data_IF_933228654435
#
_entry.id   IF_933228654435
#
_cell.length_a   1.000
_cell.length_b   1.000
_cell.length_c   1.000
_cell.angle_alpha   90.00
_cell.angle_beta   90.00
_cell.angle_gamma   90.00
#
_symmetry.space_group_name_H-M   'P 1'
#
loop_
_entity.id
_entity.type
_entity.pdbx_description
1 polymer ?
#
# COMPACT_ATOMS: atom_id res chain seq x y z
N UNK A 1 3.37 18.92 -31.15
CA UNK A 1 3.86 20.04 -29.48
C UNK A 1 4.09 19.37 -28.67
N UNK A 2 4.95 18.67 -28.17
CA UNK A 2 4.87 18.23 -27.08
C UNK A 2 5.28 19.63 -25.41
N UNK A 3 4.45 19.59 -24.85
CA UNK A 3 5.41 20.66 -23.65
C UNK A 3 6.04 19.17 -22.74
N UNK A 4 7.52 19.17 -22.77
CA UNK A 4 8.11 18.79 -21.33
C UNK A 4 7.99 19.56 -20.39
N UNK A 5 7.11 19.05 -18.98
CA UNK A 5 7.07 19.37 -18.37
C UNK A 5 8.73 19.19 -17.35
N UNK A 6 9.12 19.71 -17.17
CA UNK A 6 10.75 19.85 -16.72
C UNK A 6 10.38 19.39 -14.90
N UNK A 7 10.35 18.03 -15.19
CA UNK A 7 10.40 17.37 -13.32
C UNK A 7 11.62 18.39 -12.98
N UNK A 8 11.25 18.96 -11.69
CA UNK A 8 11.94 19.40 -10.91
C UNK A 8 13.10 18.74 -10.09
N UNK A 9 14.03 18.67 -10.10
CA UNK A 9 15.60 18.21 -9.42
C UNK A 9 14.72 17.05 -8.38
N UNK A 10 15.51 15.97 -8.78
CA UNK A 10 15.65 14.70 -8.24
C UNK A 10 15.79 14.83 -6.25
N UNK A 11 15.07 14.70 -5.61
CA UNK A 11 15.34 14.36 -4.12
C UNK A 11 16.11 12.92 -4.38
N UNK A 12 17.16 12.46 -4.18
CA UNK A 12 18.11 11.55 -3.93
C UNK A 12 17.42 10.70 -3.19
N UNK A 13 17.17 9.54 -4.34
CA UNK A 13 16.60 8.39 -3.67
C UNK A 13 17.35 7.72 -2.65
N UNK A 14 17.53 7.76 -1.22
CA UNK A 14 17.79 7.47 -0.09
C UNK A 14 17.55 5.84 0.36
N UNK A 15 18.60 5.07 -0.04
CA UNK A 15 18.68 3.62 0.70
C UNK A 15 18.62 3.97 1.87
N UNK A 16 17.03 2.59 2.40
CA UNK A 16 17.05 2.79 3.68
C UNK A 16 18.05 2.07 4.77
N UNK A 17 18.89 2.84 5.27
CA UNK A 17 20.06 2.69 5.85
C UNK A 17 20.08 1.37 7.20
N UNK A 18 18.82 1.47 7.70
CA UNK A 18 18.35 0.57 9.01
C UNK A 18 18.61 -0.99 8.50
N UNK A 19 19.12 -2.19 9.07
CA UNK A 19 19.01 -3.46 8.47
C UNK A 19 17.51 -3.50 8.83
N UNK A 20 16.86 -3.95 7.37
CA UNK A 20 15.95 -4.66 6.95
C UNK A 20 16.69 -6.65 6.79
N UNK A 21 18.19 -6.71 7.61
CA UNK A 21 18.81 -7.21 6.66
C UNK A 21 18.92 -9.10 7.51
N UNK A 22 17.58 -9.48 7.68
CA UNK A 22 17.24 -10.48 8.21
C UNK A 22 17.65 -11.81 6.87
N UNK A 23 18.66 -11.75 6.28
CA UNK A 23 18.96 -13.01 5.53
C UNK A 23 18.58 -12.80 4.03
N UNK A 24 18.32 -12.00 3.33
CA UNK A 24 17.76 -12.02 1.57
C UNK A 24 16.39 -11.91 2.23
N UNK A 25 15.70 -11.11 3.02
CA UNK A 25 14.14 -10.86 3.00
C UNK A 25 13.59 -10.22 1.90
N UNK A 26 12.51 -10.34 1.31
CA UNK A 26 11.51 -9.62 0.50
C UNK A 26 10.87 -9.12 1.57
N UNK A 27 10.81 -7.30 1.48
CA UNK A 27 9.87 -6.55 1.93
C UNK A 27 8.37 -6.44 1.38
N UNK A 28 7.71 -7.51 1.91
CA UNK A 28 6.43 -7.29 0.45
C UNK A 28 5.38 -6.14 1.00
N UNK A 29 5.33 -5.89 2.12
CA UNK A 29 4.19 -4.52 2.87
C UNK A 29 4.91 -3.33 3.80
N UNK A 30 4.59 -2.44 3.75
CA UNK A 30 5.00 -1.15 4.45
C UNK A 30 3.60 -0.55 4.95
N UNK A 31 3.45 0.10 5.89
CA UNK A 31 3.04 1.14 6.48
C UNK A 31 3.53 1.84 7.24
N UNK A 32 3.12 3.63 7.33
CA UNK A 32 3.37 4.03 8.30
C UNK A 32 2.07 5.12 8.57
N UNK A 33 3.27 5.60 9.97
CA UNK A 33 2.29 6.81 10.74
C UNK A 33 2.81 7.96 11.44
N UNK A 34 2.96 9.06 11.79
CA UNK A 34 3.35 10.06 12.46
C UNK A 34 4.40 9.57 13.06
N UNK A 35 4.76 8.76 14.06
CA UNK A 35 5.92 8.15 14.57
C UNK A 35 6.22 7.10 14.68
N UNK A 36 5.60 6.28 13.34
CA UNK A 36 6.59 4.63 13.21
C UNK A 36 6.30 4.06 11.87
N UNK A 37 7.07 3.29 11.13
CA UNK A 37 7.07 2.70 9.93
C UNK A 37 7.54 1.79 10.34
N UNK A 38 6.61 0.17 10.03
CA UNK A 38 6.66 -1.02 9.42
C UNK A 38 6.45 -1.96 8.62
N UNK A 39 7.25 -2.39 9.04
CA UNK A 39 7.76 -3.42 7.40
C UNK A 39 7.69 -5.04 7.76
N UNK A 40 6.98 -5.28 6.87
CA UNK A 40 7.29 -7.20 7.18
C UNK A 40 7.36 -7.74 5.98
N UNK A 41 8.32 -8.96 5.91
CA UNK A 41 8.68 -9.90 4.70
C UNK A 41 8.39 -11.55 5.01
N UNK A 42 9.04 -12.14 5.16
CA UNK A 42 9.13 -13.45 4.90
C UNK A 42 9.37 -14.15 6.26
N UNK A 43 10.15 -13.45 6.79
CA UNK A 43 11.16 -14.04 8.07
C UNK A 43 9.94 -12.96 9.86
N UNK A 44 9.47 -12.09 9.29
CA UNK A 44 8.86 -11.43 10.38
C UNK A 44 8.51 -9.98 10.39
N UNK A 45 8.36 -9.09 11.25
CA UNK A 45 7.82 -7.91 11.45
C UNK A 45 9.09 -6.57 11.91
N UNK A 46 9.47 -6.17 11.21
CA UNK A 46 10.49 -4.53 11.77
C UNK A 46 9.55 -4.00 11.99
N UNK A 47 9.66 -2.61 13.50
CA UNK A 47 9.06 -1.59 13.28
C UNK A 47 10.25 -0.49 13.38
N UNK A 48 10.39 0.20 13.28
CA UNK A 48 11.30 1.80 13.28
C UNK A 48 10.40 2.81 13.46
N UNK A 49 10.93 3.53 14.28
CA UNK A 49 10.75 4.60 15.14
C UNK A 49 10.76 6.19 14.20
N UNK A 50 10.13 7.10 14.24
CA UNK A 50 10.30 8.28 13.63
C UNK A 50 11.32 8.51 12.52
N UNK A 51 12.27 8.16 13.03
CA UNK A 51 13.97 8.74 12.85
C UNK A 51 14.69 7.80 12.24
N UNK A 52 13.42 6.84 11.98
CA UNK A 52 13.92 5.55 11.00
C UNK A 52 14.81 4.21 11.62
N UNK A 53 14.86 4.60 13.58
CA UNK A 53 15.43 3.74 14.09
C UNK A 53 14.90 2.11 14.05
N UNK A 54 15.21 1.43 14.27
CA UNK A 54 14.77 0.01 14.59
C UNK A 54 14.57 -0.16 16.21
N UNK A 55 13.03 0.19 16.70
CA UNK A 55 12.18 -0.03 17.75
C UNK A 55 11.82 -1.17 18.18
N UNK A 56 11.74 -2.15 17.13
CA UNK A 56 11.70 -3.56 17.14
C UNK A 56 11.40 -4.81 16.60
N UNK A 57 12.05 -5.67 16.37
CA UNK A 57 11.85 -6.88 15.47
C UNK A 57 11.19 -8.03 16.37
N UNK A 58 10.07 -8.60 15.48
CA UNK A 58 9.56 -10.01 15.90
C UNK A 58 9.85 -10.95 14.78
N UNK A 59 10.39 -12.07 14.84
CA UNK A 59 10.96 -13.05 14.44
C UNK A 59 9.08 -14.10 14.16
N UNK A 60 9.15 -14.46 12.66
CA UNK A 60 8.34 -15.30 12.44
C UNK A 60 8.13 -16.68 11.25
N UNK A 61 7.96 -17.83 11.80
CA UNK A 61 7.92 -18.60 10.85
C UNK A 61 7.10 -18.88 9.79
N UNK A 62 6.66 -17.91 9.30
CA UNK A 62 5.98 -17.75 8.07
C UNK A 62 5.56 -16.56 7.30
N UNK A 63 5.84 -16.07 5.94
CA UNK A 63 5.82 -15.22 5.35
C UNK A 63 4.34 -14.27 5.65
N UNK A 64 4.86 -13.22 5.91
CA UNK A 64 3.64 -12.29 6.24
C UNK A 64 3.78 -10.99 5.03
N UNK A 65 2.36 -10.61 4.87
CA UNK A 65 1.83 -9.35 3.37
C UNK A 65 1.48 -8.76 3.47
N UNK A 66 1.05 -8.41 4.77
CA UNK A 66 0.07 -7.31 4.65
C UNK A 66 0.69 -6.87 6.10
N UNK A 67 0.62 -5.41 6.33
CA UNK A 67 1.13 -4.59 7.33
C UNK A 67 0.00 -3.39 7.98
N UNK A 68 -0.66 -3.11 9.03
CA UNK A 68 -1.27 -1.75 9.16
C UNK A 68 -0.82 -1.69 10.75
N UNK A 69 -0.93 0.23 10.33
CA UNK A 69 -0.53 0.69 11.35
C UNK A 69 -1.82 1.40 12.44
N UNK A 70 -2.51 1.02 13.35
CA UNK A 70 -3.72 1.85 13.63
C UNK A 70 -3.23 2.33 15.90
N UNK A 71 -3.08 3.53 15.45
CA UNK A 71 -2.82 4.20 17.13
C UNK A 71 -1.51 3.69 17.21
N UNK A 72 -1.27 2.92 18.36
CA UNK A 72 -0.14 2.47 19.28
C UNK A 72 0.09 0.79 19.34
N UNK A 73 -0.81 0.26 17.83
CA UNK A 73 -0.79 -1.34 17.40
C UNK A 73 -0.20 -1.29 16.10
N UNK A 74 0.39 -2.16 15.52
CA UNK A 74 0.73 -3.43 14.29
C UNK A 74 0.27 -3.75 14.28
N UNK A 75 -0.54 -4.48 12.99
CA UNK A 75 -1.24 -5.41 12.66
C UNK A 75 -0.52 -6.50 11.64
N UNK A 76 -0.52 -7.61 11.48
CA UNK A 76 0.31 -8.19 10.33
C UNK A 76 -0.69 -9.05 9.80
N UNK A 77 -0.48 -9.40 8.47
CA UNK A 77 -1.00 -10.64 8.15
C UNK A 77 0.12 -11.16 6.87
N UNK A 78 -0.34 -12.80 7.30
CA UNK A 78 0.71 -13.60 6.41
C UNK A 78 -0.33 -14.88 6.37
N UNK A 79 0.41 -16.35 6.28
CA UNK A 79 0.22 -17.52 5.72
C UNK A 79 -1.00 -18.28 6.58
N UNK A 80 -0.27 -17.79 7.76
CA UNK A 80 -1.24 -18.41 8.96
C UNK A 80 -2.52 -17.51 9.37
N UNK A 81 -2.61 -16.38 8.87
CA UNK A 81 -3.84 -15.56 9.31
C UNK A 81 -3.27 -13.96 9.62
N UNK A 82 -3.47 -13.63 10.79
CA UNK A 82 -3.73 -12.32 11.29
C UNK A 82 -2.75 -12.23 13.02
N UNK A 83 -2.17 -11.15 13.31
CA UNK A 83 -1.63 -10.77 14.19
C UNK A 83 -1.61 -9.76 14.65
N UNK A 84 -1.57 -9.00 15.90
CA UNK A 84 -1.56 -7.95 16.46
C UNK A 84 -0.53 -7.69 17.30
N UNK A 85 0.43 -6.22 17.42
CA UNK A 85 1.39 -6.26 18.25
C UNK A 85 1.37 -4.70 19.09
N UNK A 86 1.78 -4.86 19.94
CA UNK A 86 2.42 -3.23 20.69
C UNK A 86 3.55 -2.93 19.85
N UNK A 87 3.80 -1.27 19.61
CA UNK A 87 4.90 -0.97 19.07
C UNK A 87 6.16 -0.92 19.37
N UNK A 88 6.28 -1.74 20.42
CA UNK A 88 7.58 -2.67 21.15
C UNK A 88 7.45 -4.15 20.58
N UNK A 89 6.85 -4.49 19.94
CA UNK A 89 6.48 -5.75 19.39
C UNK A 89 6.21 -6.91 19.76
N UNK A 90 4.98 -6.53 21.24
CA UNK A 90 4.89 -6.90 22.04
C UNK A 90 3.68 -8.20 21.40
N UNK A 91 3.10 -9.44 21.27
CA UNK A 91 2.01 -10.13 20.75
C UNK A 91 0.78 -9.38 21.57
N UNK A 92 -0.42 -8.96 21.26
CA UNK A 92 -1.60 -8.59 21.99
C UNK A 92 -2.79 -9.64 21.25
N UNK A 93 -2.70 -10.36 20.38
CA UNK A 93 -3.66 -10.97 19.81
C UNK A 93 -3.27 -11.54 18.37
N UNK A 94 -4.04 -13.02 18.07
CA UNK A 94 -3.85 -13.83 17.02
C UNK A 94 -4.78 -14.38 16.67
N UNK A 95 -5.38 -14.43 15.33
CA UNK A 95 -6.49 -14.93 14.38
C UNK A 95 -5.97 -16.00 13.48
N UNK A 96 -6.42 -16.97 13.38
CA UNK A 96 -6.21 -17.87 12.23
C UNK A 96 -7.04 -17.99 11.18
N UNK A 97 -6.45 -17.64 9.81
CA UNK A 97 -7.21 -17.87 8.39
C UNK A 97 -6.73 -18.77 7.78
N UNK A 98 -7.44 -19.55 7.25
CA UNK A 98 -7.05 -20.83 6.91
C UNK A 98 -6.52 -20.58 4.84
N UNK A 99 -6.79 -19.37 4.29
CA UNK A 99 -6.26 -18.79 3.32
C UNK A 99 -5.33 -17.86 3.30
N UNK A 100 -4.49 -17.59 4.70
CA UNK A 100 -3.92 -16.18 5.04
C UNK A 100 -4.60 -15.22 4.83
N UNK A 101 -3.86 -13.93 4.68
CA UNK A 101 -4.64 -12.92 4.94
C UNK A 101 -3.14 -11.94 3.75
N UNK A 102 -4.36 -11.55 2.50
CA UNK A 102 -3.27 -10.63 1.72
C UNK A 102 -3.01 -9.13 1.78
N UNK A 103 -4.26 -8.67 2.48
CA UNK A 103 -4.51 -7.15 2.83
C UNK A 103 -5.21 -6.88 4.04
N UNK A 104 -5.03 -5.94 5.04
CA UNK A 104 -5.42 -5.51 6.06
C UNK A 104 -6.07 -3.69 5.95
N UNK A 105 -6.98 -3.69 6.27
CA UNK A 105 -7.70 -2.44 6.50
C UNK A 105 -8.69 -1.50 7.65
N UNK A 106 -8.55 -0.52 8.17
CA UNK A 106 -9.43 -0.41 9.56
C UNK A 106 -10.70 0.14 8.81
N UNK A 107 -12.05 -0.31 9.17
CA UNK A 107 -12.88 0.18 8.76
C UNK A 107 -13.70 1.14 9.97
N UNK A 108 -13.83 2.53 9.81
CA UNK A 108 -14.39 3.33 11.11
C UNK A 108 -13.34 3.20 11.99
N UNK A 109 -13.71 3.02 13.30
CA UNK A 109 -12.74 3.11 14.54
C UNK A 109 -11.81 1.74 15.43
N UNK A 110 -12.51 0.57 14.47
CA UNK A 110 -12.16 -0.76 15.84
C UNK A 110 -12.26 -2.05 15.34
N UNK A 111 -12.69 -1.56 13.41
CA UNK A 111 -13.26 -2.63 12.82
C UNK A 111 -11.68 -2.90 11.74
N UNK A 112 -11.24 -4.23 12.15
CA UNK A 112 -10.04 -4.36 11.30
C UNK A 112 -10.47 -5.75 10.14
N UNK A 113 -10.66 -5.21 8.71
CA UNK A 113 -10.73 -6.60 7.81
C UNK A 113 -9.01 -6.87 7.46
N UNK A 114 -9.74 -8.00 7.49
CA UNK A 114 -8.50 -8.89 6.63
C UNK A 114 -9.44 -9.82 5.37
N UNK A 115 -8.66 -9.49 4.25
CA UNK A 115 -8.74 -9.64 2.61
C UNK A 115 -8.06 -11.71 2.95
N UNK A 116 -9.20 -12.49 2.89
CA UNK A 116 -8.51 -14.09 3.11
C UNK A 116 -9.27 -14.79 1.94
N UNK A 117 -8.35 -15.37 0.89
CA UNK A 117 -8.67 -16.22 0.08
C UNK A 117 -9.75 -15.33 -0.79
N UNK A 118 -9.84 -14.00 -1.00
CA UNK A 118 -11.13 -13.33 -1.68
C UNK A 118 -12.38 -13.33 -0.92
N UNK A 119 -12.19 -13.33 0.90
CA UNK A 119 -13.16 -12.65 1.11
C UNK A 119 -12.77 -11.84 2.37
N UNK A 120 -13.69 -10.73 2.67
CA UNK A 120 -13.48 -9.99 3.20
C UNK A 120 -14.18 -10.29 5.01
N UNK A 121 -13.00 -10.54 6.02
CA UNK A 121 -13.18 -11.36 7.25
C UNK A 121 -13.07 -10.17 8.25
N UNK A 122 -14.04 -9.59 9.24
CA UNK A 122 -14.26 -8.48 10.09
C UNK A 122 -13.59 -8.79 12.24
N UNK A 123 -12.55 -8.01 12.55
CA UNK A 123 -12.68 -8.27 13.42
C UNK A 123 -12.53 -7.24 14.14
N UNK A 124 -12.54 -7.48 15.82
CA UNK A 124 -12.07 -6.38 16.19
C UNK A 124 -10.51 -6.11 16.62
N UNK A 125 -10.55 -4.67 16.35
CA UNK A 125 -9.26 -4.59 16.19
C UNK A 125 -8.15 -4.72 17.44
N UNK A 126 -9.43 -4.25 18.54
CA UNK A 126 -8.98 -4.41 20.22
C UNK A 126 -8.50 -5.30 20.85
N UNK A 127 -9.91 -6.74 20.43
CA UNK A 127 -9.67 -7.97 21.17
C UNK A 127 -9.18 -9.25 20.31
N UNK A 128 -9.02 -8.91 18.79
CA UNK A 128 -9.52 -9.69 17.84
C UNK A 128 -10.67 -10.64 17.75
N UNK A 129 -11.50 -10.58 18.49
CA UNK A 129 -12.50 -11.19 18.23
C UNK A 129 -13.51 -11.13 16.84
N UNK A 130 -13.48 -12.27 16.25
CA UNK A 130 -13.91 -11.94 15.17
C UNK A 130 -15.71 -11.63 14.77
N UNK A 131 -16.02 -10.42 14.28
CA UNK A 131 -17.40 -10.06 13.95
C UNK A 131 -17.92 -10.50 13.27
N UNK A 132 -18.44 -10.19 12.28
CA UNK A 132 -18.68 -10.27 10.94
C UNK A 132 -18.80 -10.18 9.76
N UNK A 133 -17.86 -10.91 8.85
CA UNK A 133 -18.24 -10.25 7.19
C UNK A 133 -18.14 -11.01 6.24
N UNK A 134 -18.48 -11.24 4.68
CA UNK A 134 -18.80 -11.75 3.82
C UNK A 134 -19.08 -10.93 2.76
N UNK A 135 -17.87 -10.64 2.41
CA UNK A 135 -17.86 -10.21 0.26
C UNK A 135 -17.30 -11.31 0.05
N UNK A 136 -17.56 -11.66 -1.05
CA UNK A 136 -16.66 -12.63 -2.04
C UNK A 136 -16.37 -12.59 -3.33
N UNK A 137 -15.67 -12.83 -3.79
CA UNK A 137 -14.95 -12.53 -4.84
C UNK A 137 -13.81 -11.29 -5.05
N UNK A 138 -13.60 -10.94 -3.85
CA UNK A 138 -12.84 -9.14 -3.51
C UNK A 138 -11.50 -9.76 -3.89
N UNK A 139 -10.89 -9.20 -4.87
CA UNK A 139 -9.14 -9.17 -5.00
C UNK A 139 -8.33 -8.16 -4.54
N UNK A 140 -9.11 -6.50 -4.27
CA UNK A 140 -8.54 -5.98 -3.03
C UNK A 140 -9.39 -5.10 -2.58
N UNK A 141 -8.85 -4.22 -1.53
CA UNK A 141 -10.02 -3.46 -0.87
C UNK A 141 -9.05 -2.34 -0.16
N UNK A 142 -9.95 -1.02 0.10
CA UNK A 142 -9.26 0.30 0.33
C UNK A 142 -10.67 0.87 1.68
N UNK A 143 -10.29 1.47 2.72
CA UNK A 143 -11.30 2.03 3.64
C UNK A 143 -10.36 3.73 3.69
N UNK A 144 -11.74 4.42 4.21
CA UNK A 144 -11.62 6.08 4.76
C UNK A 144 -12.57 6.31 5.32
N UNK A 145 -12.14 6.30 6.75
CA UNK A 145 -13.24 6.58 8.01
C UNK A 145 -15.00 5.50 7.64
N UNK A 146 -15.77 5.34 7.36
CA UNK A 146 -16.56 4.42 7.24
C UNK A 146 -17.01 3.97 6.20
N UNK A 147 -16.50 4.53 5.10
CA UNK A 147 -16.26 3.61 3.69
C UNK A 147 -15.44 2.89 3.00
N UNK A 148 -16.02 1.93 2.50
CA UNK A 148 -15.61 1.08 2.04
C UNK A 148 -15.47 0.52 0.83
N UNK A 149 -14.53 0.55 0.10
CA UNK A 149 -14.42 0.22 -1.06
C UNK A 149 -13.51 -1.15 -1.56
N UNK A 150 -14.26 -1.81 -2.66
CA UNK A 150 -13.65 -3.27 -2.83
C UNK A 150 -13.76 -3.23 -4.16
N UNK A 151 -12.84 -3.69 -4.86
CA UNK A 151 -12.44 -4.40 -6.57
C UNK A 151 -12.89 -5.98 -6.64
N UNK A 152 -13.36 -6.10 -7.51
CA UNK A 152 -13.51 -7.26 -8.12
C UNK A 152 -13.70 -7.36 -9.00
N UNK A 153 -12.19 -7.58 -9.83
CA UNK A 153 -11.28 -8.09 -10.81
C UNK A 153 -11.32 -6.63 -11.64
N UNK A 154 -12.25 -6.28 -12.50
CA UNK A 154 -12.50 -5.05 -12.55
C UNK A 154 -13.92 -3.98 -12.39
N UNK A 155 -14.39 -4.77 -11.76
CA UNK A 155 -15.44 -3.97 -11.01
C UNK A 155 -15.33 -3.25 -9.78
N UNK A 156 -15.23 -1.78 -9.70
CA UNK A 156 -14.81 -1.78 -8.28
C UNK A 156 -16.13 -0.83 -7.48
N UNK A 157 -16.82 -1.21 -6.38
CA UNK A 157 -17.74 -1.15 -5.54
C UNK A 157 -17.11 -0.14 -4.05
N UNK A 158 -18.38 1.35 -4.07
CA UNK A 158 -18.07 1.70 -2.76
C UNK A 158 -19.00 1.84 -1.73
N UNK A 159 -19.04 1.38 -0.85
CA UNK A 159 -19.47 0.64 0.20
C UNK A 159 -19.70 1.97 1.51
N UNK A 160 -21.01 2.68 1.26
CA UNK A 160 -21.09 3.66 2.71
C UNK A 160 -22.17 2.85 3.80
N UNK A 161 -21.59 2.64 4.97
CA UNK A 161 -22.96 2.22 5.57
C UNK A 161 -23.08 0.97 5.59
N UNK A 162 -22.62 -0.12 5.13
CA UNK A 162 -22.80 -1.32 4.54
C UNK A 162 -23.66 -1.58 3.71
N UNK A 163 -23.88 -0.43 2.88
CA UNK A 163 -24.84 -0.42 1.55
C UNK A 163 -23.75 0.12 -0.19
N UNK A 164 -23.80 -0.58 -0.94
CA UNK A 164 -23.33 -0.16 -2.02
C UNK A 164 -23.98 1.43 -2.96
N UNK A 165 -23.04 2.66 -2.64
CA UNK A 165 -23.50 3.45 -3.19
C UNK A 165 -23.20 3.64 -4.59
N UNK A 166 -22.20 2.52 -5.29
CA UNK A 166 -22.20 2.77 -6.64
C UNK A 166 -21.31 1.93 -6.73
N UNK A 167 -21.35 1.28 -8.05
CA UNK A 167 -20.41 0.53 -8.67
C UNK A 167 -19.66 0.42 -9.95
N UNK A 168 -18.32 0.53 -10.79
CA UNK A 168 -18.03 0.98 -12.26
C UNK A 168 -17.13 -0.05 -12.21
N UNK A 169 -17.47 -0.36 -13.70
CA UNK A 169 -16.70 -1.06 -14.29
C UNK A 169 -15.39 -0.16 -15.06
N UNK A 170 -14.12 -0.06 -14.59
CA UNK A 170 -12.65 0.42 -14.57
C UNK A 170 -12.32 -0.11 -16.54
N UNK A 171 -12.31 -1.25 -16.92
CA UNK A 171 -12.00 -1.73 -17.94
C UNK A 171 -10.44 -3.03 -17.27
N UNK A 172 -9.98 -3.05 -16.86
CA UNK A 172 -8.67 -4.00 -16.18
C UNK A 172 -9.11 -3.83 -14.81
N UNK A 173 -8.58 -5.30 -14.61
CA UNK A 173 -8.30 -5.65 -13.02
C UNK A 173 -7.22 -4.70 -12.13
N UNK A 174 -8.27 -4.18 -10.96
CA UNK A 174 -7.63 -3.47 -10.16
C UNK A 174 -6.26 -4.42 -9.33
N UNK A 175 -5.07 -3.68 -9.48
CA UNK A 175 -4.02 -4.44 -8.41
C UNK A 175 -4.34 -3.87 -7.33
N UNK A 176 -4.36 -2.63 -7.17
CA UNK A 176 -4.39 -1.95 -5.87
C UNK A 176 -5.52 -0.14 -5.56
N UNK A 177 -5.85 -0.32 -4.57
CA UNK A 177 -6.46 0.70 -4.24
C UNK A 177 -5.66 1.70 -3.18
N UNK A 178 -6.34 2.75 -3.28
CA UNK A 178 -6.69 3.76 -2.08
C UNK A 178 -7.88 4.96 -1.87
N UNK A 179 -7.70 5.50 -0.93
CA UNK A 179 -8.93 6.51 -0.89
C UNK A 179 -8.04 7.78 -0.08
N UNK A 180 -8.13 8.88 -0.80
CA UNK A 180 -7.95 10.41 -0.22
C UNK A 180 -8.76 10.89 1.05
N UNK A 181 -8.57 12.30 1.07
CA UNK A 181 -9.43 13.03 2.21
C UNK A 181 -10.47 13.16 1.93
N UNK A 182 -10.60 13.15 0.73
CA UNK A 182 -12.12 13.87 -0.23
C UNK A 182 -13.27 12.60 -0.26
N UNK A 183 -12.41 11.22 0.16
CA UNK A 183 -13.14 9.82 -0.03
C UNK A 183 -13.01 9.63 -1.66
N UNK A 184 -12.03 10.15 -2.49
CA UNK A 184 -12.11 9.96 -3.59
C UNK A 184 -11.36 8.69 -3.95
N UNK A 185 -11.63 7.65 -4.85
CA UNK A 185 -10.98 6.21 -5.04
C UNK A 185 -9.78 6.65 -6.18
N UNK A 186 -8.56 6.15 -5.97
CA UNK A 186 -7.73 6.34 -6.82
C UNK A 186 -7.16 4.56 -6.62
N UNK A 187 -7.16 4.58 -8.34
CA UNK A 187 -7.35 2.73 -8.38
C UNK A 187 -5.84 2.82 -9.47
N UNK A 188 -5.70 1.26 -9.52
CA UNK A 188 -4.37 0.96 -10.44
C UNK A 188 -4.37 -0.41 -10.89
N UNK A 189 -3.77 -0.81 -11.84
CA UNK A 189 -3.84 -1.89 -12.67
C UNK A 189 -4.05 -1.86 -14.41
N UNK A 190 -2.97 -3.15 -15.28
CA UNK A 190 -3.14 -3.11 -16.50
C UNK A 190 -2.76 -1.80 -17.25
N UNK A 191 -1.32 -1.50 -16.18
CA UNK A 191 -0.92 -0.13 -16.89
C UNK A 191 -1.61 1.26 -16.46
N UNK A 192 -2.39 1.64 -15.64
CA UNK A 192 -3.68 2.54 -15.82
C UNK A 192 -3.38 2.98 -14.01
N UNK A 193 -3.65 3.99 -14.14
CA UNK A 193 -4.12 4.92 -12.71
C UNK A 193 -4.90 5.64 -12.87
N UNK A 194 -5.69 5.63 -12.14
CA UNK A 194 -7.37 5.97 -12.18
C UNK A 194 -7.91 6.69 -11.06
N UNK A 195 -8.56 7.68 -11.20
CA UNK A 195 -9.60 9.19 -9.81
C UNK A 195 -10.79 8.54 -10.28
N UNK A 196 -11.45 8.28 -9.21
CA UNK A 196 -12.81 8.19 -9.48
C UNK A 196 -13.67 8.94 -8.31
N UNK A 197 -14.52 9.93 -8.49
CA UNK A 197 -15.47 10.70 -7.36
C UNK A 197 -15.79 9.46 -6.56
N UNK A 198 -15.75 9.60 -5.19
CA UNK A 198 -16.33 8.30 -4.25
C UNK A 198 -17.63 8.92 -4.23
N UNK A 199 -18.07 9.90 -4.32
CA UNK A 199 -18.96 10.64 -4.47
C UNK A 199 -20.61 9.81 -4.92
N UNK A 200 -19.68 10.07 -6.74
CA UNK A 200 -20.85 9.42 -7.45
C UNK A 200 -20.38 7.97 -8.65
N UNK A 201 -18.89 7.93 -7.69
CA UNK A 201 -18.60 6.47 -8.91
C UNK A 201 -18.13 7.43 -10.23
N UNK A 202 -18.09 8.37 -10.50
CA UNK A 202 -17.20 8.94 -11.96
C UNK A 202 -15.90 8.70 -12.20
N UNK A 203 -15.20 8.44 -12.76
CA UNK A 203 -14.21 8.49 -13.57
C UNK A 203 -13.85 10.31 -13.38
N UNK A 204 -12.90 10.41 -13.21
CA UNK A 204 -12.62 12.23 -12.75
C UNK A 204 -11.31 12.27 -14.11
N UNK A 205 -10.31 11.38 -14.33
CA UNK A 205 -9.45 11.28 -14.96
C UNK A 205 -8.72 9.78 -14.89
N UNK A 206 -8.27 8.92 -16.16
CA UNK A 206 -7.25 7.98 -16.39
C UNK A 206 -5.65 8.57 -16.74
N UNK A 207 -5.03 8.14 -16.68
CA UNK A 207 -3.70 8.11 -17.00
C UNK A 207 -3.17 6.46 -17.30
N UNK A 208 -1.57 6.73 -18.05
CA UNK A 208 -1.14 5.13 -18.01
C UNK A 208 -0.17 5.73 -17.11
N UNK A 209 0.48 4.55 -16.59
CA UNK A 209 1.69 3.92 -15.84
C UNK A 209 2.58 3.39 -17.08
N UNK A 210 3.75 4.04 -17.39
CA UNK A 210 4.58 3.76 -18.43
C UNK A 210 5.26 2.04 -18.02
N UNK A 211 4.36 0.97 -17.00
CA UNK A 211 5.01 0.02 -16.19
C UNK A 211 3.92 -0.70 -16.05
N UNK A 212 4.35 -1.87 -15.01
CA UNK A 212 3.11 -2.72 -14.24
C UNK A 212 2.86 -2.54 -12.68
N UNK A 213 1.80 -1.01 -12.65
CA UNK A 213 1.65 -0.62 -11.30
C UNK A 213 1.42 -2.17 -10.50
N UNK A 214 1.90 -1.71 -9.30
CA UNK A 214 1.80 -2.86 -7.92
C UNK A 214 1.00 -2.45 -6.52
N UNK A 215 1.52 -1.41 -6.22
CA UNK A 215 0.83 -0.37 -4.95
C UNK A 215 0.81 1.28 -5.29
N UNK A 216 -0.56 1.12 -4.76
CA UNK A 216 -0.72 2.96 -4.37
C UNK A 216 -1.23 3.11 -3.38
N UNK A 217 -0.86 4.50 -3.19
CA UNK A 217 -0.76 4.87 -1.87
C UNK A 217 -1.43 6.98 -2.03
N UNK A 218 -1.54 6.97 -1.08
CA UNK A 218 -2.21 8.58 -1.20
C UNK A 218 -1.13 9.69 -0.05
N UNK A 219 -0.23 10.60 -0.72
CA UNK A 219 0.13 11.40 -0.06
C UNK A 219 -0.76 12.95 0.31
N UNK A 220 -0.87 13.60 1.61
CA UNK A 220 -1.58 14.41 2.08
C UNK A 220 -0.88 16.05 1.58
N UNK A 221 -1.90 16.87 0.95
CA UNK A 221 -1.61 17.80 0.06
C UNK A 221 -0.75 19.16 0.98
N UNK A 222 -1.69 18.96 2.67
CA UNK A 222 -1.91 20.22 3.44
C UNK A 222 -0.53 20.40 4.06
N UNK A 223 0.27 19.17 3.92
CA UNK A 223 1.77 19.18 4.86
C UNK A 223 2.83 19.77 3.59
N UNK A 224 2.58 19.44 2.62
CA UNK A 224 3.73 19.93 1.17
C UNK A 224 4.01 20.63 0.73
N UNK A 225 4.60 21.69 0.92
CA UNK A 225 4.43 23.23 -0.30
C UNK A 225 4.47 22.78 -1.67
N UNK A 226 5.31 21.34 -2.15
CA UNK A 226 5.62 21.22 -3.23
C UNK A 226 4.35 20.46 -4.15
N UNK A 227 3.28 20.31 -3.35
CA UNK A 227 2.35 19.57 -3.86
C UNK A 227 0.75 20.52 -3.94
N UNK A 228 0.92 21.05 -3.19
CA UNK A 228 -0.15 22.43 -3.09
C UNK A 228 -1.32 21.54 -2.11
N UNK A 229 -2.55 21.96 -1.93
CA UNK A 229 -3.74 21.79 -0.97
C UNK A 229 -4.48 20.28 -1.14
N UNK A 230 -4.23 19.95 -2.14
CA UNK A 230 -4.92 18.48 -2.06
C UNK A 230 -4.18 17.74 -2.78
N UNK A 231 -4.67 16.23 -1.78
CA UNK A 231 -4.30 15.02 -1.96
C UNK A 231 -3.47 14.55 -3.38
N UNK A 232 -2.22 13.97 -3.15
CA UNK A 232 -1.70 13.11 -4.28
C UNK A 232 -1.60 11.80 -4.64
N UNK A 233 -1.85 11.18 -5.76
CA UNK A 233 -1.38 9.59 -5.50
C UNK A 233 -0.02 9.32 -5.73
N UNK A 234 0.60 7.94 -4.82
CA UNK A 234 1.91 8.21 -5.41
C UNK A 234 1.63 6.60 -5.47
N UNK A 235 1.66 6.66 -6.90
CA UNK A 235 2.26 4.85 -7.78
C UNK A 235 3.42 4.21 -7.40
N UNK A 236 3.78 2.85 -6.93
CA UNK A 236 4.95 2.26 -7.52
C UNK A 236 4.53 0.94 -8.25
N UNK A 237 5.64 0.32 -8.77
CA UNK A 237 5.86 -0.63 -9.57
C UNK A 237 6.70 -1.07 -10.16
N UNK A 238 7.20 -1.67 -11.47
CA UNK A 238 8.43 -1.60 -12.24
C UNK A 238 8.19 -1.65 -14.03
N UNK A 239 9.67 -1.48 -14.37
CA UNK A 239 9.05 -0.92 -15.62
C UNK A 239 10.32 -2.46 -16.16
N UNK A 240 9.77 -2.57 -17.31
CA UNK A 240 11.02 -4.05 -18.23
C UNK A 240 12.33 -2.78 -18.29
N UNK A 241 13.16 -3.38 -18.04
CA UNK A 241 14.63 -2.49 -18.71
C UNK A 241 15.32 -4.16 -19.46
N UNK A 242 16.97 -3.72 -19.83
CA UNK A 242 17.94 -4.47 -20.59
C UNK A 242 18.41 -5.72 -19.75
N UNK A 243 18.43 -5.21 -18.69
CA UNK A 243 18.93 -5.64 -17.37
C UNK A 243 17.96 -6.41 -16.12
N UNK A 244 16.89 -6.91 -16.52
CA UNK A 244 15.87 -7.24 -15.58
C UNK A 244 14.58 -6.07 -15.49
N UNK A 245 14.24 -6.05 -14.02
CA UNK A 245 13.21 -5.07 -13.84
C UNK A 245 13.74 -3.86 -13.17
N UNK A 246 13.02 -2.40 -13.13
CA UNK A 246 13.97 -1.69 -11.87
C UNK A 246 12.53 -1.56 -11.58
N UNK A 247 12.45 -0.36 -10.31
CA UNK A 247 11.51 0.05 -9.53
C UNK A 247 11.41 1.73 -10.41
N UNK A 248 9.79 1.49 -10.52
CA UNK A 248 9.17 2.96 -10.95
C UNK A 248 8.21 3.44 -10.09
N UNK A 249 8.77 4.71 -9.44
CA UNK A 249 7.32 5.26 -8.19
C UNK A 249 7.25 7.13 -9.06
N UNK A 250 5.74 6.83 -9.10
CA UNK A 250 5.49 8.47 -9.48
C UNK A 250 4.09 8.75 -8.73
N UNK A 251 4.54 10.35 -8.72
CA UNK A 251 3.80 10.98 -7.80
C UNK A 251 2.64 11.66 -8.84
N UNK A 252 1.17 11.77 -8.84
CA UNK A 252 0.12 12.13 -9.52
C UNK A 252 -0.24 12.99 -8.60
N UNK A 253 -0.68 14.48 -8.80
CA UNK A 253 -1.62 15.57 -8.54
C UNK A 253 -3.05 14.79 -9.20
N UNK A 254 -3.97 15.25 -7.94
CA UNK A 254 -5.28 15.57 -7.85
C UNK A 254 -6.18 15.08 -9.50
N UNK A 255 -4.99 16.55 -10.06
CA UNK A 255 -5.69 16.65 -11.56
C UNK A 255 -5.10 15.71 -12.89
N UNK A 256 -4.05 14.80 -12.26
CA UNK A 256 -3.52 13.44 -12.70
C UNK A 256 -2.17 14.26 -13.64
N UNK A 257 -1.53 15.05 -13.15
CA UNK A 257 -0.95 15.48 -13.49
C UNK A 257 0.55 15.01 -12.86
N UNK A 258 1.99 14.49 -13.74
CA UNK A 258 2.86 14.24 -12.76
C UNK A 258 3.73 14.90 -12.13
N UNK A 259 3.62 15.02 -10.60
CA UNK A 259 4.62 16.11 -10.30
C UNK A 259 5.97 15.40 -9.74
N UNK A 260 6.13 14.33 -9.65
CA UNK A 260 7.16 13.97 -9.45
C UNK A 260 7.78 12.11 -9.88
N UNK A 261 8.71 12.07 -10.29
CA UNK A 261 9.02 10.48 -10.70
C UNK A 261 10.45 9.96 -10.31
N UNK A 262 10.67 8.77 -9.99
CA UNK A 262 12.20 8.41 -9.82
C UNK A 262 12.08 6.55 -10.12
N UNK A 263 12.94 6.39 -10.83
CA UNK A 263 13.30 4.99 -11.34
C UNK A 263 14.90 4.54 -10.34
N UNK A 264 14.26 3.08 -9.50
CA UNK A 264 15.47 2.98 -8.72
C UNK A 264 15.93 1.45 -9.99
N UNK A 265 17.37 1.36 -10.06
CA UNK A 265 17.87 0.05 -10.45
C UNK A 265 18.83 -0.15 -9.25
N UNK A 266 19.12 -1.57 -9.04
CA UNK A 266 20.28 -1.91 -8.35
C UNK A 266 21.31 -2.66 -9.04
N UNK A 267 21.39 -2.73 -10.23
CA UNK A 267 22.35 -2.83 -11.51
C UNK A 267 21.95 -3.84 -12.44
N UNK A 268 21.64 -5.11 -11.72
CA UNK A 268 21.95 -6.51 -12.73
C UNK A 268 20.51 -7.40 -11.65
N UNK A 269 19.10 -8.03 -12.13
CA UNK A 269 18.36 -9.04 -12.00
C UNK A 269 16.97 -7.71 -11.36
N UNK A 270 16.25 -8.79 -11.21
CA UNK A 270 14.99 -8.19 -10.94
C UNK A 270 14.96 -7.07 -9.77
N UNK A 271 14.14 -5.74 -10.01
CA UNK A 271 14.23 -4.98 -8.53
C UNK A 271 12.56 -5.27 -8.85
N UNK A 272 11.44 -5.55 -8.06
CA UNK A 272 10.06 -5.68 -8.16
C UNK A 272 10.00 -4.27 -6.87
N UNK A 273 9.29 -3.71 -7.10
CA UNK A 273 8.42 -3.00 -5.64
C UNK A 273 7.38 -3.48 -5.46
N UNK A 274 6.73 -3.94 -4.15
CA UNK A 274 5.62 -4.76 -3.51
C UNK A 274 4.52 -3.82 -2.64
N UNK A 275 4.96 -2.70 -2.40
CA UNK A 275 3.97 -1.70 -1.58
C UNK A 275 5.12 -0.08 -1.44
N UNK A 276 4.07 0.58 -1.07
CA UNK A 276 4.15 1.86 -0.73
C UNK A 276 3.16 2.92 0.51
N UNK A 277 4.19 3.17 1.37
CA UNK A 277 3.12 3.94 2.14
C UNK A 277 3.99 5.64 2.02
N UNK A 278 2.86 6.06 2.93
CA UNK A 278 3.53 7.83 2.73
C UNK A 278 3.22 8.40 4.34
N UNK A 279 4.32 8.91 4.43
CA UNK A 279 4.63 9.80 6.56
C UNK A 279 3.80 11.27 6.57
N UNK A 280 3.15 11.33 6.91
CA UNK A 280 2.54 12.41 7.64
C UNK A 280 4.12 13.96 7.21
N UNK A 281 5.16 13.26 7.17
CA UNK A 281 5.83 14.27 7.18
C UNK A 281 6.43 14.91 5.93
N UNK A 282 5.56 13.89 4.44
CA UNK A 282 5.61 13.70 3.14
C UNK A 282 6.89 12.84 2.17
N UNK A 283 7.76 11.99 3.53
CA UNK A 283 8.26 10.91 2.88
C UNK A 283 7.21 9.75 2.08
N UNK A 284 7.92 9.15 1.29
CA UNK A 284 7.57 7.69 0.48
C UNK A 284 8.73 7.07 0.60
N UNK A 285 7.74 6.05 1.20
CA UNK A 285 8.30 4.71 1.53
C UNK A 285 8.32 3.56 0.57
N UNK A 286 9.01 2.90 0.23
CA UNK A 286 8.51 2.02 -0.91
C UNK A 286 10.08 0.81 -0.78
N UNK A 287 8.69 -0.07 -0.59
CA UNK A 287 9.24 -1.61 -0.30
C UNK A 287 9.52 -2.60 -1.32
N UNK A 288 10.25 -3.69 -1.30
CA UNK A 288 9.90 -4.42 -2.49
C UNK A 288 11.63 -5.64 -2.20
N UNK A 289 11.56 -5.72 -3.05
CA UNK A 289 12.93 -7.09 -3.53
C UNK A 289 13.54 -6.07 -4.72
N UNK A 290 15.18 -6.48 -4.18
CA UNK A 290 15.88 -6.09 -5.31
C UNK A 290 16.97 -7.34 -5.84
N UNK A 291 17.46 -8.07 -7.18
CA UNK A 291 18.51 -8.61 -6.80
C UNK A 291 19.03 -8.25 -7.48
N UNK A 292 20.50 -8.31 -6.97
CA UNK A 292 22.03 -8.40 -7.50
C UNK A 292 22.55 -9.36 -8.01
N UNK A 293 22.41 -10.23 -9.35
CA UNK A 293 23.39 -11.18 -10.25
C UNK A 293 24.49 -10.47 -9.78
N UNK A 294 25.17 -11.00 -8.57
CA UNK A 294 26.95 -10.99 -8.96
C UNK A 294 27.46 -11.19 -10.06
N UNK A 295 27.74 -11.50 -10.93
CA UNK A 295 28.68 -11.76 -12.15
C UNK A 295 29.93 -12.32 -11.43
N UNK A 296 30.00 -14.18 -10.97
CA UNK A 296 31.31 -15.03 -10.45
C UNK A 296 32.17 -14.38 -11.44
#
# INVERSE_FOLDING_TARGET
MGYMINAQPVVPIEEWKAPFNYARDAAWAVDASDRSVAVVGNRGLVIYDENGAERAWVEMDVPQRAVLIVGERVFTGGDNGISAYSLDGDLLWSAALASGCQRLALLGKDTLLALSGGRIVSFSSLSGRRLRTVERGVTVLATSGTTLVVAKGNRISCLKSEKIAWTRDVGFTAADLALDSDGDVWAIGGESVLLISGRTGSVMWKREFPGTPTAISVLSGGQIPLIGSRDSGVVTGYIESDKGKDYITIVFSSDGEILWRAVYDSGHGDDIAYDVTTTDRGEIIVTGSATNVASD
#
